data_IF_073907288339
#
_entry.id   IF_073907288339
#
_cell.length_a   1.000
_cell.length_b   1.000
_cell.length_c   1.000
_cell.angle_alpha   90.00
_cell.angle_beta   90.00
_cell.angle_gamma   90.00
#
_symmetry.space_group_name_H-M   'P 1'
#
loop_
_entity.id
_entity.type
_entity.pdbx_description
1 polymer ?
#
# COMPACT_ATOMS: atom_id res chain seq x y z
N UNK A 1 27.00 -6.24 -78.82
CA UNK A 1 27.62 -7.35 -77.61
C UNK A 1 27.14 -6.63 -76.76
N UNK A 2 25.90 -7.01 -76.19
CA UNK A 2 25.43 -6.25 -74.92
C UNK A 2 26.07 -7.17 -73.83
N UNK A 3 26.25 -6.02 -73.00
CA UNK A 3 26.82 -6.40 -71.58
C UNK A 3 25.81 -6.54 -70.94
N UNK A 4 25.38 -7.68 -70.02
CA UNK A 4 24.39 -7.81 -68.78
C UNK A 4 25.09 -7.29 -67.21
N UNK A 5 24.33 -6.46 -66.86
CA UNK A 5 25.13 -5.68 -65.37
C UNK A 5 24.12 -6.67 -64.46
N UNK A 6 24.63 -7.82 -63.72
CA UNK A 6 23.71 -8.54 -62.42
C UNK A 6 23.98 -7.41 -61.45
N UNK A 7 22.87 -6.50 -60.82
CA UNK A 7 22.37 -5.93 -59.51
C UNK A 7 22.63 -7.15 -58.36
N UNK A 8 23.52 -7.66 -57.66
CA UNK A 8 23.79 -7.80 -56.27
C UNK A 8 22.74 -7.33 -55.26
N UNK A 9 21.74 -7.62 -54.78
CA UNK A 9 20.87 -6.86 -53.81
C UNK A 9 21.45 -8.26 -52.41
N UNK A 10 21.99 -6.93 -51.74
CA UNK A 10 22.65 -7.13 -50.48
C UNK A 10 21.21 -6.65 -49.79
N UNK A 11 20.74 -7.86 -48.95
CA UNK A 11 19.48 -7.40 -48.12
C UNK A 11 20.53 -7.70 -46.37
N UNK A 12 20.76 -6.56 -46.11
CA UNK A 12 21.30 -6.35 -44.28
C UNK A 12 19.99 -7.01 -43.83
N UNK A 13 20.37 -7.62 -43.09
CA UNK A 13 19.33 -8.30 -41.93
C UNK A 13 19.71 -7.37 -41.02
N UNK A 14 18.72 -6.32 -40.52
CA UNK A 14 19.32 -6.16 -39.03
C UNK A 14 18.59 -6.70 -37.93
N UNK A 15 19.32 -7.70 -37.20
CA UNK A 15 19.19 -8.25 -36.17
C UNK A 15 18.85 -7.09 -34.71
N UNK A 16 17.71 -6.75 -34.79
CA UNK A 16 16.97 -6.36 -33.23
C UNK A 16 17.66 -6.69 -32.37
N UNK A 17 18.71 -6.76 -31.69
CA UNK A 17 18.58 -7.38 -30.30
C UNK A 17 18.19 -7.05 -29.05
N UNK A 18 16.95 -7.65 -29.25
CA UNK A 18 15.97 -7.59 -27.50
C UNK A 18 17.33 -7.97 -26.53
N UNK A 19 17.63 -6.79 -25.88
CA UNK A 19 18.45 -6.99 -24.51
C UNK A 19 17.51 -7.63 -23.83
N UNK A 20 17.52 -8.54 -23.36
CA UNK A 20 16.74 -9.06 -22.18
C UNK A 20 16.92 -7.96 -21.21
N UNK A 21 15.63 -7.83 -20.76
CA UNK A 21 15.47 -7.02 -19.60
C UNK A 21 16.27 -7.55 -18.48
N UNK A 22 17.30 -7.17 -17.88
CA UNK A 22 17.81 -8.06 -16.41
C UNK A 22 16.60 -7.98 -15.37
N UNK A 23 16.26 -8.63 -14.44
CA UNK A 23 15.42 -8.02 -13.65
C UNK A 23 16.38 -7.85 -12.52
N UNK A 24 15.61 -6.78 -11.67
CA UNK A 24 17.00 -6.48 -10.60
C UNK A 24 17.09 -7.62 -9.28
N UNK A 25 17.86 -7.50 -9.32
CA UNK A 25 18.01 -9.16 -7.85
C UNK A 25 17.81 -8.04 -6.17
N UNK A 26 17.47 -8.80 -5.60
CA UNK A 26 17.25 -8.77 -4.13
C UNK A 26 17.90 -9.04 -3.33
N UNK A 27 18.76 -8.21 -2.61
CA UNK A 27 19.39 -8.30 -1.20
C UNK A 27 18.76 -7.32 -0.25
N UNK A 28 19.22 -8.47 0.81
CA UNK A 28 17.90 -8.31 1.97
C UNK A 28 19.82 -7.81 3.11
N UNK A 29 19.14 -6.42 3.74
CA UNK A 29 19.63 -5.85 4.86
C UNK A 29 19.58 -5.90 5.98
N UNK A 30 18.04 -5.85 5.96
CA UNK A 30 17.90 -6.41 7.21
C UNK A 30 16.31 -6.72 7.14
N UNK A 31 16.47 -7.82 8.25
CA UNK A 31 14.57 -9.09 8.37
C UNK A 31 14.76 -9.19 9.96
N UNK A 32 13.65 -8.55 10.16
CA UNK A 32 13.55 -8.47 11.87
C UNK A 32 12.33 -7.95 12.31
N UNK A 33 11.60 -8.24 13.39
CA UNK A 33 10.33 -7.84 14.28
C UNK A 33 10.89 -6.65 14.45
N UNK A 34 9.40 -5.47 14.56
CA UNK A 34 9.58 -4.26 15.05
C UNK A 34 9.88 -4.50 16.41
N UNK A 35 9.01 -5.31 17.03
CA UNK A 35 9.10 -5.16 18.77
C UNK A 35 9.20 -6.79 19.07
N UNK A 36 9.76 -6.68 19.91
CA UNK A 36 9.83 -8.82 20.07
C UNK A 36 8.68 -8.88 21.57
N UNK A 37 8.18 -7.98 22.40
CA UNK A 37 6.95 -7.58 23.62
C UNK A 37 6.29 -6.39 23.17
N UNK A 38 5.08 -6.40 23.50
CA UNK A 38 4.05 -5.50 23.10
C UNK A 38 3.27 -6.09 24.65
N UNK A 39 2.63 -5.22 24.55
CA UNK A 39 0.88 -4.76 25.98
C UNK A 39 0.10 -5.27 25.35
N UNK A 40 -0.01 -5.89 23.98
CA UNK A 40 -1.41 -6.56 23.32
C UNK A 40 -0.62 -7.82 22.34
N UNK A 41 -1.86 -8.31 22.48
CA UNK A 41 -1.93 -9.67 21.80
C UNK A 41 -1.46 -10.13 20.35
N UNK A 42 -2.67 -9.33 20.04
CA UNK A 42 -2.55 -9.04 18.27
C UNK A 42 -2.06 -7.84 17.90
N UNK A 43 -2.10 -8.03 16.76
CA UNK A 43 -2.18 -6.76 15.83
C UNK A 43 -2.25 -6.75 14.16
N UNK A 44 -2.32 -5.81 13.26
CA UNK A 44 -2.41 -5.52 11.93
C UNK A 44 -2.05 -4.79 11.42
N UNK A 45 -1.96 -4.58 9.68
CA UNK A 45 -2.24 -3.13 9.06
C UNK A 45 -1.24 -2.78 9.42
N UNK A 46 0.00 -2.50 9.10
CA UNK A 46 1.17 -1.75 9.20
C UNK A 46 1.56 -0.82 8.15
N UNK A 47 1.93 0.45 8.41
CA UNK A 47 2.14 1.18 7.56
C UNK A 47 3.73 2.21 7.43
N UNK A 48 4.59 2.91 6.50
CA UNK A 48 5.36 2.91 7.02
C UNK A 48 5.73 4.51 6.56
N UNK A 49 6.62 5.13 6.91
CA UNK A 49 7.21 6.81 6.22
C UNK A 49 8.62 6.96 6.40
N UNK A 50 9.47 7.45 5.90
CA UNK A 50 10.10 8.42 5.90
C UNK A 50 10.07 9.67 5.83
N UNK A 51 10.79 9.77 7.14
CA UNK A 51 10.40 11.46 8.31
C UNK A 51 12.01 12.33 7.10
N UNK A 52 11.36 13.43 7.42
CA UNK A 52 12.51 14.73 6.52
C UNK A 52 13.50 14.54 7.12
N UNK A 53 14.08 13.98 8.14
CA UNK A 53 15.25 13.72 8.81
C UNK A 53 16.33 12.21 8.44
N UNK A 54 15.02 11.37 7.48
CA UNK A 54 15.21 10.52 7.06
C UNK A 54 15.33 9.18 7.59
N UNK A 55 14.39 8.94 8.82
CA UNK A 55 14.17 7.82 10.00
C UNK A 55 12.93 7.65 9.33
N UNK A 56 12.89 6.32 9.55
CA UNK A 56 11.65 4.94 9.19
C UNK A 56 11.08 5.42 10.41
N UNK A 57 9.30 5.47 10.47
CA UNK A 57 7.96 5.36 11.45
C UNK A 57 7.76 3.99 10.43
N UNK A 58 7.48 3.35 11.62
CA UNK A 58 5.99 2.09 11.05
C UNK A 58 5.00 2.65 12.25
N UNK A 59 3.36 2.61 11.74
CA UNK A 59 2.73 2.46 12.78
C UNK A 59 1.71 1.17 12.47
N UNK A 60 0.61 0.91 13.28
CA UNK A 60 -0.06 -0.56 12.93
C UNK A 60 -1.19 -0.39 14.09
N UNK A 61 -2.44 -1.23 14.21
CA UNK A 61 -3.31 -1.58 14.95
C UNK A 61 -3.15 -2.18 16.11
N UNK A 62 -3.49 -2.48 17.09
CA UNK A 62 -3.26 -3.28 18.44
C UNK A 62 -3.92 -3.38 19.30
N UNK A 63 -4.31 -4.18 19.58
CA UNK A 63 -5.20 -5.09 21.24
C UNK A 63 -5.36 -6.52 21.01
N UNK A 64 -6.34 -6.58 22.31
CA UNK A 64 -6.88 -7.96 22.79
C UNK A 64 -6.81 -8.63 20.94
N UNK A 65 -8.03 -8.62 20.20
CA UNK A 65 -8.37 -9.28 18.88
C UNK A 65 -8.90 -7.68 17.77
N UNK A 66 -8.68 -8.08 16.64
CA UNK A 66 -9.54 -7.06 15.83
C UNK A 66 -10.91 -6.60 16.21
N UNK A 67 -11.94 -5.64 16.51
CA UNK A 67 -12.92 -5.07 16.91
C UNK A 67 -13.11 -4.97 18.23
N UNK A 68 -12.17 -5.85 18.88
CA UNK A 68 -11.98 -5.10 20.61
C UNK A 68 -11.90 -3.65 20.94
N UNK A 69 -12.62 -3.27 21.47
CA UNK A 69 -12.94 -1.50 22.11
C UNK A 69 -11.58 -1.52 22.43
N UNK A 70 -10.39 -1.87 22.66
CA UNK A 70 -8.87 -1.30 23.47
C UNK A 70 -8.30 -1.26 22.28
N UNK A 71 -8.30 -1.72 21.13
CA UNK A 71 -7.53 -1.56 19.93
C UNK A 71 -7.33 -0.12 19.62
N UNK A 72 -5.98 -0.14 19.83
CA UNK A 72 -5.35 1.45 19.28
C UNK A 72 -4.52 1.45 18.17
N UNK A 73 -4.09 1.89 17.95
CA UNK A 73 -2.84 3.00 16.88
C UNK A 73 -1.65 3.30 17.56
N UNK A 74 -0.76 2.43 17.82
CA UNK A 74 0.79 1.99 18.08
C UNK A 74 1.93 2.73 16.71
N UNK A 75 3.12 3.22 17.08
CA UNK A 75 4.01 3.62 16.33
C UNK A 75 5.46 3.14 17.30
N UNK A 76 6.77 2.52 16.31
CA UNK A 76 7.71 2.74 16.43
C UNK A 76 8.70 3.56 15.72
N UNK A 77 9.65 4.24 16.22
CA UNK A 77 10.68 4.91 15.28
C UNK A 77 12.32 4.04 15.39
N UNK A 78 12.74 4.40 13.96
CA UNK A 78 14.03 3.71 13.52
C UNK A 78 14.71 4.42 13.80
N UNK A 79 15.72 3.97 14.72
CA UNK A 79 17.00 4.44 14.89
C UNK A 79 18.45 3.72 14.32
N UNK A 80 19.24 4.42 14.51
CA UNK A 80 20.73 3.11 14.39
C UNK A 80 21.13 2.12 14.92
N UNK A 81 20.59 2.09 16.75
CA UNK A 81 20.46 0.83 17.50
C UNK A 81 19.14 -0.07 16.98
N UNK A 82 18.47 0.02 16.48
CA UNK A 82 16.96 -0.46 16.26
C UNK A 82 15.89 0.19 16.37
N UNK A 83 14.53 -0.43 16.36
CA UNK A 83 13.29 -0.06 16.82
C UNK A 83 13.37 0.76 18.20
N UNK A 84 12.24 1.36 18.35
CA UNK A 84 12.24 1.84 19.80
C UNK A 84 11.03 0.84 20.27
N UNK A 85 10.57 1.29 21.50
CA UNK A 85 9.29 0.06 22.09
C UNK A 85 7.94 0.81 21.60
N UNK A 86 7.08 0.08 21.02
CA UNK A 86 6.01 0.56 20.48
C UNK A 86 5.29 1.54 21.36
N UNK A 87 4.76 2.56 21.00
CA UNK A 87 4.12 3.54 21.76
C UNK A 87 2.56 4.01 20.88
N UNK A 88 1.53 4.22 21.85
CA UNK A 88 0.13 4.35 21.39
C UNK A 88 -0.02 5.83 21.30
N UNK A 89 -0.60 6.21 20.00
CA UNK A 89 -0.54 7.35 19.67
C UNK A 89 -1.78 7.95 19.30
N UNK A 90 -2.67 7.21 18.93
CA UNK A 90 -4.26 7.63 19.03
C UNK A 90 -4.76 6.19 19.19
N UNK A 91 -6.40 6.38 20.19
CA UNK A 91 -7.03 5.55 20.37
C UNK A 91 -8.88 6.11 19.82
N UNK A 92 -10.00 5.18 19.84
CA UNK A 92 -10.96 5.35 20.14
C UNK A 92 -11.69 6.27 20.99
N UNK A 93 -11.15 6.53 22.37
CA UNK A 93 -11.74 7.04 23.08
C UNK A 93 -11.54 8.69 23.35
N UNK A 94 -12.73 9.02 23.77
CA UNK A 94 -13.78 10.32 23.21
C UNK A 94 -13.56 10.92 24.85
N UNK A 95 -12.99 12.11 24.95
CA UNK A 95 -13.29 12.39 26.18
C UNK A 95 -14.73 13.07 26.52
N UNK A 96 -15.37 12.19 28.05
CA UNK A 96 -16.51 12.15 28.65
C UNK A 96 -17.51 11.23 27.84
N UNK A 97 -16.51 9.61 26.50
CA UNK A 97 -17.58 8.87 26.58
C UNK A 97 -16.96 7.53 27.53
N UNK A 98 -17.76 6.96 27.65
CA UNK A 98 -17.83 5.57 28.66
C UNK A 98 -17.22 4.59 27.14
N UNK A 99 -17.85 4.67 26.18
CA UNK A 99 -17.69 3.53 25.39
C UNK A 99 -16.70 3.88 24.40
N UNK A 100 -15.34 2.85 24.44
CA UNK A 100 -14.21 3.24 23.51
C UNK A 100 -14.49 2.37 21.85
N UNK A 101 -14.13 2.88 21.31
CA UNK A 101 -14.39 2.25 19.72
C UNK A 101 -12.88 1.61 18.85
N UNK A 102 -12.99 0.75 18.57
CA UNK A 102 -11.75 0.41 18.05
C UNK A 102 -10.84 0.83 17.30
N UNK A 103 -9.92 1.27 17.04
CA UNK A 103 -9.65 1.94 15.69
C UNK A 103 -8.12 0.91 14.31
N UNK A 104 -8.68 1.28 13.92
CA UNK A 104 -8.56 0.59 12.80
C UNK A 104 -7.30 0.93 11.42
N UNK A 105 -6.75 0.49 10.60
CA UNK A 105 -5.93 0.80 9.47
C UNK A 105 -4.87 1.90 9.57
N UNK A 106 -3.94 2.19 10.16
CA UNK A 106 -3.16 3.35 9.85
C UNK A 106 -2.75 3.45 8.56
N UNK A 107 -2.63 4.53 8.26
CA UNK A 107 -2.22 4.78 7.11
C UNK A 107 -1.09 6.59 7.30
N UNK A 108 0.61 6.15 7.39
CA UNK A 108 1.04 7.59 7.45
C UNK A 108 1.69 7.52 6.29
N UNK A 109 1.56 8.62 6.19
CA UNK A 109 2.27 9.81 5.10
C UNK A 109 2.57 10.93 4.87
N UNK A 110 3.48 11.32 4.27
CA UNK A 110 4.52 12.50 4.21
C UNK A 110 4.30 13.06 3.25
N UNK A 111 3.52 14.65 3.46
CA UNK A 111 3.09 15.34 2.18
C UNK A 111 4.66 16.39 1.72
N UNK A 112 4.27 17.08 0.76
CA UNK A 112 5.17 18.13 0.15
C UNK A 112 5.87 18.74 1.46
N UNK A 113 5.13 19.91 1.90
CA UNK A 113 5.48 20.23 3.24
C UNK A 113 6.24 19.69 4.34
N UNK A 114 6.61 18.59 3.81
CA UNK A 114 7.33 17.77 5.32
C UNK A 114 6.48 17.29 6.34
N UNK A 115 5.26 17.44 6.30
CA UNK A 115 4.38 17.56 7.51
C UNK A 115 3.67 16.18 7.56
N UNK A 116 3.67 15.34 8.63
CA UNK A 116 3.41 13.61 8.80
C UNK A 116 1.97 13.42 8.73
N UNK A 117 0.85 12.94 8.22
CA UNK A 117 -0.30 12.46 8.46
C UNK A 117 -0.35 11.26 8.15
N UNK A 118 -1.36 11.06 9.48
CA UNK A 118 -1.62 9.76 10.52
C UNK A 118 -3.13 9.88 10.01
N UNK A 119 -3.12 8.72 9.13
CA UNK A 119 -5.12 8.61 8.61
C UNK A 119 -4.94 7.19 9.35
N UNK A 120 -6.19 7.03 9.95
CA UNK A 120 -6.97 5.95 10.64
C UNK A 120 -8.03 5.83 10.13
N UNK A 121 -8.69 4.73 11.06
CA UNK A 121 -10.40 4.85 11.10
C UNK A 121 -10.59 4.39 12.59
N UNK A 122 -11.57 5.40 12.96
CA UNK A 122 -12.49 4.49 14.43
C UNK A 122 -14.21 4.06 14.21
N UNK A 123 -14.66 3.28 14.94
CA UNK A 123 -16.00 3.02 14.53
C UNK A 123 -15.98 0.99 14.81
N UNK A 124 -16.95 0.84 14.89
CA UNK A 124 -17.73 -0.49 15.80
C UNK A 124 -16.72 -1.79 14.30
N UNK A 125 -16.85 -1.00 12.99
CA UNK A 125 -16.60 -2.29 11.73
C UNK A 125 -16.45 -1.64 10.79
N UNK A 126 -15.66 -2.02 9.73
CA UNK A 126 -15.19 -1.60 8.29
C UNK A 126 -16.60 -1.26 7.43
N UNK A 127 -17.46 -1.59 8.28
CA UNK A 127 -18.94 -0.83 6.90
C UNK A 127 -19.25 0.00 7.68
N UNK A 128 -19.12 0.53 8.73
CA UNK A 128 -19.56 1.60 10.35
C UNK A 128 -18.74 2.52 10.45
N UNK A 129 -17.40 2.58 10.07
CA UNK A 129 -16.38 3.27 10.70
C UNK A 129 -16.44 4.55 9.84
N UNK A 130 -15.51 5.33 10.93
CA UNK A 130 -15.71 7.08 10.17
C UNK A 130 -13.75 7.24 9.73
N UNK A 131 -13.25 8.43 9.31
CA UNK A 131 -11.98 8.47 8.99
C UNK A 131 -11.70 9.74 10.30
N UNK A 132 -10.23 9.47 10.41
CA UNK A 132 -9.86 10.22 11.31
C UNK A 132 -8.38 10.94 10.36
N UNK A 133 -7.32 11.98 11.29
CA UNK A 133 -6.53 12.05 10.86
C UNK A 133 -5.75 13.19 11.89
N UNK A 134 -4.58 12.72 12.01
CA UNK A 134 -3.66 13.34 12.93
C UNK A 134 -2.49 13.91 12.39
N UNK A 135 -1.41 15.50 12.55
CA UNK A 135 -0.77 15.80 11.73
C UNK A 135 0.48 16.09 12.91
N UNK A 136 1.73 15.44 12.14
CA UNK A 136 2.93 16.30 12.97
C UNK A 136 4.06 16.64 12.60
N UNK A 137 4.37 17.93 12.95
CA UNK A 137 5.81 18.56 12.35
C UNK A 137 6.67 18.42 12.72
N UNK A 138 7.26 17.56 13.66
CA UNK A 138 8.15 17.23 14.51
C UNK A 138 9.00 15.75 14.33
N UNK A 139 8.69 15.35 13.03
CA UNK A 139 9.29 14.24 12.57
C UNK A 139 8.39 12.28 13.31
N UNK A 140 7.46 12.51 13.79
CA UNK A 140 6.07 11.89 14.72
C UNK A 140 6.62 11.69 15.91
N UNK A 141 6.99 12.73 16.55
CA UNK A 141 7.30 12.66 18.20
C UNK A 141 6.45 13.30 18.52
N UNK A 142 5.87 13.82 18.35
CA UNK A 142 4.62 14.47 18.81
C UNK A 142 3.33 14.34 17.37
N UNK A 143 2.16 14.07 18.05
CA UNK A 143 0.58 14.37 17.07
C UNK A 143 -0.29 15.36 17.40
N UNK A 144 -0.83 16.18 16.69
CA UNK A 144 -2.03 16.80 16.96
C UNK A 144 -3.15 15.68 17.47
N UNK A 145 -4.23 16.72 18.28
CA UNK A 145 -5.26 16.31 18.53
C UNK A 145 -6.11 15.64 17.31
N UNK A 146 -6.67 14.57 17.63
CA UNK A 146 -7.46 13.77 16.06
C UNK A 146 -8.33 14.24 15.30
N UNK A 147 -8.49 15.07 14.35
CA UNK A 147 -9.85 15.70 13.40
C UNK A 147 -10.86 14.33 13.00
N UNK A 148 -11.95 13.99 12.95
CA UNK A 148 -12.98 13.37 12.59
C UNK A 148 -12.52 14.23 11.13
N UNK A 149 -12.83 13.28 9.83
CA UNK A 149 -12.68 13.59 8.42
C UNK A 149 -14.16 14.13 8.34
N UNK A 150 -14.68 14.99 7.10
CA UNK A 150 -16.12 15.11 6.76
C UNK A 150 -16.65 14.18 6.30
N UNK A 151 -18.67 14.04 6.36
CA UNK A 151 -18.79 12.65 6.33
C UNK A 151 -18.66 12.44 4.76
N UNK A 152 -18.28 11.34 4.53
CA UNK A 152 -18.44 10.37 3.75
C UNK A 152 -16.68 10.41 2.72
N UNK A 153 -16.25 10.85 3.48
CA UNK A 153 -14.46 11.41 3.70
C UNK A 153 -13.47 10.01 4.55
N UNK A 154 -13.44 8.65 4.22
CA UNK A 154 -12.29 8.03 5.12
C UNK A 154 -10.67 8.26 5.19
N UNK A 155 -10.17 9.08 4.08
CA UNK A 155 -8.86 8.72 3.94
C UNK A 155 -8.49 7.52 3.52
N UNK A 156 -7.55 7.05 3.05
CA UNK A 156 -6.93 6.35 2.85
C UNK A 156 -7.00 5.16 3.79
N UNK A 157 -7.57 3.79 2.82
CA UNK A 157 -8.22 2.67 4.13
C UNK A 157 -7.00 2.10 4.36
N UNK A 158 -5.78 1.51 3.25
CA UNK A 158 -4.55 0.57 3.98
C UNK A 158 -3.34 1.58 3.37
N UNK A 159 -3.44 1.63 2.09
CA UNK A 159 -2.65 1.92 1.19
C UNK A 159 -2.00 2.89 1.09
N UNK A 160 -0.78 3.79 1.03
CA UNK A 160 -0.28 5.10 1.34
C UNK A 160 -0.94 5.90 -0.11
N UNK A 161 -1.64 7.56 0.24
CA UNK A 161 -1.73 8.09 -1.10
C UNK A 161 0.01 8.52 -1.60
N UNK A 162 -0.60 9.40 -3.03
CA UNK A 162 0.49 9.54 -3.99
C UNK A 162 0.18 11.06 -3.64
N UNK A 163 1.54 12.09 -3.78
CA UNK A 163 1.30 13.29 -4.04
C UNK A 163 1.94 13.86 -5.61
N UNK A 164 0.77 14.21 -6.44
CA UNK A 164 1.30 14.64 -7.81
C UNK A 164 2.18 16.34 -7.76
N UNK A 165 3.04 16.72 -8.64
CA UNK A 165 3.64 17.58 -8.93
C UNK A 165 2.81 18.71 -9.00
N UNK A 166 1.42 18.73 -9.54
CA UNK A 166 0.84 19.96 -9.03
C UNK A 166 0.33 20.42 -7.21
N UNK A 167 0.57 19.34 -6.64
CA UNK A 167 0.70 19.36 -5.03
C UNK A 167 -1.01 18.73 -5.04
N UNK A 168 -1.77 17.89 -5.46
CA UNK A 168 -2.66 17.35 -5.52
C UNK A 168 -2.38 16.19 -4.78
N UNK A 169 -2.96 15.50 -3.51
CA UNK A 169 -3.27 14.67 -2.67
C UNK A 169 -4.06 13.54 -3.64
N UNK A 170 -3.83 12.38 -4.16
CA UNK A 170 -4.20 11.26 -4.22
C UNK A 170 -4.51 10.15 -3.61
N UNK A 171 -5.80 10.49 -2.90
CA UNK A 171 -6.11 9.21 -1.50
C UNK A 171 -6.36 7.91 -2.07
N UNK A 172 -5.59 6.52 -1.88
CA UNK A 172 -6.78 5.37 -2.44
C UNK A 172 -8.18 5.51 -1.23
N UNK A 173 -8.69 4.64 -1.15
CA UNK A 173 -9.99 4.28 -0.25
C UNK A 173 -10.78 3.54 -0.76
N UNK A 174 -12.12 2.95 -0.36
CA UNK A 174 -12.82 2.24 -0.48
C UNK A 174 -13.84 2.29 0.87
N UNK A 175 -15.00 1.72 0.34
CA UNK A 175 -16.32 1.38 0.95
C UNK A 175 -16.68 -0.01 1.21
N UNK A 176 -17.64 -0.70 2.06
CA UNK A 176 -18.07 -2.04 2.27
C UNK A 176 -19.21 -1.76 2.95
N UNK A 177 -20.23 -2.63 2.16
CA UNK A 177 -21.83 -2.20 2.90
C UNK A 177 -21.72 -3.02 4.47
N UNK A 178 -22.55 -3.01 5.02
CA UNK A 178 -23.24 -3.95 6.47
C UNK A 178 -23.40 -5.08 6.66
N UNK A 179 -24.06 -5.22 5.21
CA UNK A 179 -24.70 -7.03 4.48
C UNK A 179 -23.46 -7.50 4.03
N UNK A 180 -22.27 -6.62 3.63
CA UNK A 180 -20.91 -7.44 3.28
C UNK A 180 -21.00 -7.62 1.72
N UNK A 181 -22.36 -7.36 1.04
CA UNK A 181 -22.34 -7.73 0.29
C UNK A 181 -21.95 -6.81 -0.88
N UNK A 182 -21.42 -5.30 -1.14
CA UNK A 182 -21.25 -4.90 -1.85
C UNK A 182 -20.16 -3.85 -1.27
N UNK A 183 -18.21 -4.07 -1.88
CA UNK A 183 -17.49 -3.29 -2.00
C UNK A 183 -17.13 -2.62 -2.70
N UNK A 184 -16.75 -1.12 -2.98
CA UNK A 184 -16.51 -0.23 -3.99
C UNK A 184 -15.12 0.62 -3.27
N UNK A 185 -14.14 0.79 -4.66
CA UNK A 185 -13.42 1.40 -4.10
C UNK A 185 -13.37 2.85 -4.73
N UNK A 186 -12.74 3.78 -4.25
CA UNK A 186 -12.85 5.19 -5.20
C UNK A 186 -11.33 5.98 -4.24
N UNK A 187 -11.08 7.21 -4.78
CA UNK A 187 -10.18 8.19 -4.74
C UNK A 187 -10.41 9.42 -3.76
N UNK A 188 -9.86 9.86 -3.14
CA UNK A 188 -10.18 11.24 -2.26
C UNK A 188 -9.27 12.14 -2.52
N UNK A 189 -9.46 13.23 -3.41
CA UNK A 189 -8.52 13.96 -3.60
C UNK A 189 -8.34 15.48 -2.86
N UNK A 190 -7.01 16.01 -2.74
CA UNK A 190 -7.38 17.19 -2.01
C UNK A 190 -6.16 17.96 -2.87
N UNK A 191 -6.49 19.48 -3.03
CA UNK A 191 -5.78 20.56 -3.17
C UNK A 191 -4.84 21.39 -2.14
N UNK A 192 -5.36 21.07 -0.87
CA UNK A 192 -4.91 21.94 0.19
C UNK A 192 -4.10 21.07 1.27
N UNK A 193 -3.50 20.19 1.20
CA UNK A 193 -3.29 19.52 1.89
C UNK A 193 -3.23 19.00 2.86
N UNK A 194 -4.64 18.26 2.55
CA UNK A 194 -5.63 17.50 3.29
C UNK A 194 -6.70 17.91 4.32
N UNK A 195 -6.73 19.34 3.69
CA UNK A 195 -7.84 20.29 4.46
C UNK A 195 -9.43 19.82 4.30
N UNK A 196 -9.30 20.20 2.60
CA UNK A 196 -10.86 19.46 1.95
C UNK A 196 -10.91 17.88 0.91
N UNK A 197 -11.23 17.51 0.97
CA UNK A 197 -11.73 16.38 0.09
C UNK A 197 -12.70 16.38 -1.20
N UNK A 198 -12.49 15.63 -2.28
CA UNK A 198 -13.49 15.37 -3.11
C UNK A 198 -13.11 13.98 -3.67
N UNK A 199 -13.98 13.11 -3.13
CA UNK A 199 -14.60 11.47 -3.38
C UNK A 199 -14.39 11.58 -5.19
N UNK A 200 -13.93 10.23 -5.71
CA UNK A 200 -14.54 10.23 -6.85
C UNK A 200 -14.14 8.51 -7.04
N UNK A 201 -15.22 7.96 -7.68
CA UNK A 201 -15.34 6.57 -7.70
C UNK A 201 -14.29 5.84 -8.74
N UNK A 202 -13.94 4.99 -8.37
CA UNK A 202 -12.97 4.11 -9.43
C UNK A 202 -14.15 2.61 -9.65
N UNK A 203 -14.83 3.13 -10.94
CA UNK A 203 -15.96 1.88 -11.28
C UNK A 203 -15.58 0.55 -11.50
N UNK A 204 -16.47 -0.40 -10.47
CA UNK A 204 -16.29 -1.47 -11.32
C UNK A 204 -17.70 -2.35 -11.42
N UNK A 205 -17.98 -3.36 -11.78
CA UNK A 205 -19.26 -4.35 -12.26
C UNK A 205 -20.05 -4.69 -10.71
N UNK A 206 -21.45 -4.58 -10.78
CA UNK A 206 -21.59 -4.93 -9.54
C UNK A 206 -21.43 -5.95 -8.98
N UNK A 207 -21.50 -7.17 -9.90
CA UNK A 207 -20.88 -8.38 -9.09
C UNK A 207 -19.68 -8.49 -8.40
N UNK A 208 -18.90 -7.48 -9.17
CA UNK A 208 -17.65 -7.64 -8.53
C UNK A 208 -17.25 -6.68 -6.97
N UNK A 209 -16.65 -7.26 -6.20
CA UNK A 209 -16.04 -6.72 -5.33
C UNK A 209 -14.72 -6.30 -4.68
N UNK A 210 -13.98 -5.19 -4.74
CA UNK A 210 -12.90 -3.68 -4.86
C UNK A 210 -13.02 -3.19 -3.70
N UNK A 211 -11.76 -3.49 -3.15
CA UNK A 211 -11.40 -2.24 -1.71
C UNK A 211 -10.06 -1.81 -1.85
N UNK A 212 -9.34 -1.34 -0.81
CA UNK A 212 -7.71 -1.12 -0.68
C UNK A 212 -7.08 -0.78 -1.59
N UNK A 213 -7.61 0.02 -2.57
CA UNK A 213 -6.65 0.14 -3.85
C UNK A 213 -5.57 1.00 -3.00
N UNK A 214 -4.27 0.33 -4.11
CA UNK A 214 -2.63 1.33 -4.00
C UNK A 214 -2.56 1.90 -5.37
N UNK A 215 -1.87 2.84 -5.29
CA UNK A 215 -1.59 3.39 -6.54
C UNK A 215 -0.16 3.78 -6.92
N UNK A 216 0.01 3.59 -8.36
CA UNK A 216 1.07 3.92 -9.11
C UNK A 216 1.02 5.04 -10.36
N UNK A 217 2.28 5.89 -10.39
CA UNK A 217 1.99 6.67 -11.47
C UNK A 217 3.36 6.17 -12.22
N UNK A 218 2.89 5.86 -13.66
CA UNK A 218 3.29 5.51 -14.65
C UNK A 218 4.15 7.10 -15.67
N UNK A 219 5.34 6.59 -16.05
CA UNK A 219 5.91 7.77 -16.76
C UNK A 219 5.37 8.94 -17.69
N UNK A 220 4.29 8.12 -18.31
CA UNK A 220 3.15 9.61 -18.99
C UNK A 220 2.06 10.46 -18.22
N UNK A 221 2.78 9.85 -16.58
CA UNK A 221 1.71 10.99 -16.02
C UNK A 221 0.25 9.92 -15.38
N UNK A 222 -0.13 8.99 -16.49
CA UNK A 222 -1.22 8.08 -15.95
C UNK A 222 -1.09 7.25 -14.43
N UNK A 223 -2.27 7.70 -14.09
CA UNK A 223 -2.28 7.01 -12.39
C UNK A 223 -2.91 5.71 -12.49
N UNK A 224 -2.28 4.41 -12.24
CA UNK A 224 -3.18 3.25 -12.33
C UNK A 224 -3.03 2.35 -10.69
N UNK A 225 -4.37 2.26 -9.92
CA UNK A 225 -4.94 1.69 -8.97
C UNK A 225 -4.69 -0.02 -9.20
N UNK A 226 -3.80 -0.64 -8.49
CA UNK A 226 -4.06 -1.93 -8.15
C UNK A 226 -5.14 -2.23 -7.03
N UNK A 227 -6.36 -3.17 -6.86
CA UNK A 227 -7.34 -2.72 -6.29
C UNK A 227 -7.38 -4.92 -5.76
N UNK A 228 -7.65 -4.90 -4.64
CA UNK A 228 -7.85 -6.25 -3.66
C UNK A 228 -9.08 -6.57 -4.67
N UNK A 229 -9.47 -7.69 -4.46
CA UNK A 229 -10.66 -8.17 -4.96
C UNK A 229 -11.35 -9.46 -4.35
N UNK A 230 -12.42 -10.37 -4.66
CA UNK A 230 -12.87 -11.41 -4.57
C UNK A 230 -12.63 -12.08 -5.47
N UNK A 231 -12.28 -11.60 -6.48
CA UNK A 231 -12.11 -12.49 -8.12
C UNK A 231 -11.27 -12.57 -8.31
N UNK A 232 -10.07 -13.40 -7.12
CA UNK A 232 -8.70 -14.29 -7.41
C UNK A 232 -8.17 -13.67 -7.68
N UNK A 233 -7.98 -12.21 -8.65
CA UNK A 233 -7.04 -11.31 -9.09
C UNK A 233 -6.58 -10.03 -8.64
N UNK A 234 -5.27 -9.49 -8.45
CA UNK A 234 -5.70 -8.14 -8.39
C UNK A 234 -6.42 -7.29 -9.58
N UNK A 235 -7.21 -6.80 -9.30
CA UNK A 235 -7.92 -5.80 -10.77
C UNK A 235 -7.15 -4.42 -10.61
N UNK A 236 -7.35 -3.79 -11.38
CA UNK A 236 -6.42 -2.56 -12.39
C UNK A 236 -7.44 -1.63 -13.59
N UNK A 237 -7.21 -0.38 -12.70
CA UNK A 237 -8.10 1.04 -13.15
C UNK A 237 -6.83 1.83 -13.57
N UNK A 238 -7.59 2.81 -14.62
CA UNK A 238 -6.23 4.05 -14.75
C UNK A 238 -7.17 5.37 -14.54
N UNK A 239 -6.01 6.58 -14.83
CA UNK A 239 -6.86 8.03 -15.26
C UNK A 239 -5.74 7.84 -15.46
N UNK A 240 -6.32 9.13 -16.43
CA UNK A 240 -5.37 10.27 -17.33
C UNK A 240 -5.60 11.63 -17.19
N UNK A 241 -6.40 12.02 -16.23
CA UNK A 241 -6.58 13.08 -15.86
C UNK A 241 -6.71 13.64 -14.21
N UNK A 242 -5.28 13.52 -13.23
CA UNK A 242 -5.10 13.33 -12.26
C UNK A 242 -5.82 12.54 -11.29
N UNK A 243 -6.75 11.77 -11.42
CA UNK A 243 -7.56 10.59 -10.48
C UNK A 243 -9.01 11.70 -10.53
N UNK A 244 -9.03 12.87 -11.36
CA UNK A 244 -10.34 13.24 -11.70
C UNK A 244 -11.42 11.99 -12.07
N UNK A 245 -11.15 11.02 -13.20
CA UNK A 245 -11.89 10.27 -13.65
C UNK A 245 -11.11 8.88 -13.55
N UNK A 246 -12.10 7.37 -13.45
CA UNK A 246 -11.16 6.04 -13.55
C UNK A 246 -11.31 5.41 -14.91
N UNK A 247 -10.87 4.33 -15.24
CA UNK A 247 -11.58 3.53 -16.25
C UNK A 247 -12.60 2.84 -15.49
N UNK A 248 -13.18 1.65 -15.62
CA UNK A 248 -13.59 0.72 -14.85
C UNK A 248 -12.81 -0.35 -14.67
N UNK A 249 -12.46 -1.19 -13.72
CA UNK A 249 -12.02 -1.96 -12.92
C UNK A 249 -11.89 -3.31 -13.53
N UNK A 250 -10.55 -3.92 -14.31
CA UNK A 250 -10.35 -4.95 -15.24
C UNK A 250 -9.74 -5.74 -14.12
N UNK A 251 -9.93 -7.11 -14.31
CA UNK A 251 -9.07 -8.47 -13.73
C UNK A 251 -7.24 -7.73 -14.63
N UNK A 252 -6.48 -8.31 -13.77
CA UNK A 252 -5.17 -8.14 -14.04
C UNK A 252 -4.92 -9.56 -14.54
N UNK A 253 -3.14 -9.65 -14.57
CA UNK A 253 -2.81 -11.17 -14.52
C UNK A 253 -2.41 -12.02 -12.61
N UNK A 254 -2.34 -10.81 -12.33
CA UNK A 254 -1.90 -10.89 -10.71
C UNK A 254 -2.98 -11.79 -9.60
N UNK A 255 -2.29 -13.12 -9.70
CA UNK A 255 -3.39 -13.53 -8.77
C UNK A 255 -3.36 -13.40 -7.57
N UNK A 256 -4.48 -13.15 -6.00
CA UNK A 256 -4.54 -12.57 -5.15
C UNK A 256 -5.82 -13.13 -4.41
N UNK A 257 -5.42 -13.72 -3.13
CA UNK A 257 -6.36 -14.60 -2.44
C UNK A 257 -7.84 -13.58 -1.67
N UNK A 258 -7.39 -12.44 -2.07
CA UNK A 258 -8.61 -11.25 -1.22
C UNK A 258 -7.76 -11.22 -0.24
N UNK A 259 -6.42 -11.12 -0.40
CA UNK A 259 -5.78 -10.36 0.50
C UNK A 259 -5.19 -8.93 0.49
N UNK A 260 -4.96 -8.03 1.01
CA UNK A 260 -3.99 -6.50 1.41
C UNK A 260 -3.11 -6.65 0.39
N UNK A 261 -2.54 -5.79 -0.35
CA UNK A 261 -1.49 -5.85 -1.31
C UNK A 261 -0.99 -4.45 -1.26
N UNK A 262 0.22 -3.57 -1.43
CA UNK A 262 0.87 -3.01 -1.70
C UNK A 262 1.99 -2.50 -2.50
N UNK A 263 1.72 -1.31 -3.21
CA UNK A 263 2.53 -1.07 -4.36
C UNK A 263 3.23 0.12 -4.27
N UNK A 264 4.73 0.17 -5.02
CA UNK A 264 5.37 1.52 -4.93
C UNK A 264 5.89 2.17 -6.54
N UNK A 265 6.21 3.25 -7.08
CA UNK A 265 7.20 4.00 -8.24
C UNK A 265 8.38 3.97 -7.92
N UNK A 266 9.35 2.83 -8.35
CA UNK A 266 10.73 3.39 -7.91
C UNK A 266 11.35 4.50 -8.16
N UNK A 267 11.99 5.47 -7.77
CA UNK A 267 12.77 6.65 -8.18
C UNK A 267 13.51 6.38 -9.30
N UNK A 268 14.02 5.28 -9.72
CA UNK A 268 15.19 4.83 -11.04
C UNK A 268 14.24 4.43 -11.90
N UNK A 269 13.24 4.59 -11.25
CA UNK A 269 11.47 3.76 -12.86
C UNK A 269 11.62 2.02 -12.25
N UNK A 270 10.04 1.80 -12.90
CA UNK A 270 9.72 0.62 -12.64
C UNK A 270 9.08 0.33 -11.22
N UNK A 271 8.64 -0.36 -10.59
CA UNK A 271 7.54 -0.83 -9.49
C UNK A 271 7.96 -1.75 -9.05
N UNK A 272 6.88 -1.49 -7.85
CA UNK A 272 7.36 -2.85 -6.95
C UNK A 272 6.01 -2.79 -6.14
N UNK A 273 5.48 -4.64 -6.09
CA UNK A 273 4.21 -5.01 -5.71
C UNK A 273 4.55 -6.28 -4.78
N UNK A 274 3.98 -5.85 -3.42
CA UNK A 274 4.40 -6.45 -2.40
C UNK A 274 2.68 -7.64 -2.30
N UNK A 275 2.70 -8.78 -2.02
CA UNK A 275 0.89 -9.26 -2.33
C UNK A 275 1.10 -10.82 -2.00
N UNK A 276 -0.27 -11.67 -2.00
CA UNK A 276 0.11 -12.82 -1.48
C UNK A 276 -0.40 -13.95 -3.56
N UNK A 277 0.76 -14.39 -3.39
CA UNK A 277 0.69 -15.00 -5.16
C UNK A 277 -0.51 -16.41 -4.73
N UNK A 278 -1.45 -16.39 -4.65
CA UNK A 278 -2.39 -17.63 -4.79
C UNK A 278 -4.04 -17.09 -4.86
N UNK A 279 -4.85 -18.12 -4.71
CA UNK A 279 -5.81 -17.83 -5.22
C UNK A 279 -6.92 -18.24 -3.83
N UNK A 280 -7.83 -17.34 -3.37
CA UNK A 280 -8.73 -17.59 -2.44
C UNK A 280 -9.33 -19.76 -1.93
N UNK A 281 -9.04 -19.64 -1.32
CA UNK A 281 -9.30 -20.75 -0.56
C UNK A 281 -10.66 -21.04 0.65
N UNK A 282 -11.04 -22.20 1.00
CA UNK A 282 -12.19 -21.94 1.90
C UNK A 282 -12.28 -20.95 3.01
N UNK A 283 -11.16 -21.13 3.82
CA UNK A 283 -11.34 -20.11 4.86
C UNK A 283 -10.62 -18.72 4.28
N UNK A 284 -10.63 -17.83 4.95
CA UNK A 284 -10.03 -16.03 4.23
C UNK A 284 -8.89 -16.33 4.64
N UNK A 285 -8.53 -16.69 5.08
CA UNK A 285 -7.03 -16.86 5.56
C UNK A 285 -5.86 -17.85 4.43
N UNK A 286 -6.83 -18.77 3.87
CA UNK A 286 -6.20 -19.33 3.04
C UNK A 286 -5.32 -18.70 1.62
N UNK A 287 -4.30 -19.21 1.41
CA UNK A 287 -2.95 -18.22 0.42
C UNK A 287 -2.41 -16.94 0.79
N UNK A 288 -2.58 -16.85 2.50
CA UNK A 288 -1.85 -16.00 3.02
C UNK A 288 -0.28 -16.02 3.78
N UNK A 289 -0.32 -17.98 3.56
CA UNK A 289 0.78 -18.86 4.23
C UNK A 289 2.15 -17.69 3.11
N UNK A 290 1.75 -16.97 1.84
CA UNK A 290 2.90 -16.95 1.00
C UNK A 290 3.15 -15.07 0.96
N UNK A 291 4.25 -14.49 0.32
CA UNK A 291 4.12 -13.73 0.81
C UNK A 291 5.17 -12.99 -0.94
N UNK A 292 5.28 -12.49 -1.87
CA UNK A 292 5.92 -12.24 -2.57
C UNK A 292 6.16 -10.70 -3.27
N UNK A 293 7.44 -10.27 -3.32
CA UNK A 293 7.65 -9.13 -3.88
C UNK A 293 8.09 -9.38 -5.38
N UNK A 294 7.17 -8.49 -6.79
CA UNK A 294 7.37 -8.88 -7.75
C UNK A 294 8.15 -7.18 -8.35
N UNK A 295 8.68 -6.95 -9.26
CA UNK A 295 8.32 -5.88 -10.10
C UNK A 295 8.13 -5.73 -11.56
N UNK A 296 8.06 -4.78 -12.12
CA UNK A 296 7.05 -4.37 -13.35
C UNK A 296 7.97 -3.11 -14.17
N UNK A 297 8.46 -3.55 -14.76
CA UNK A 297 9.43 -2.24 -15.53
C UNK A 297 8.06 -1.66 -16.29
N UNK A 298 7.15 -1.84 -16.35
CA UNK A 298 6.02 -0.77 -17.28
C UNK A 298 4.70 -0.67 -16.20
N UNK A 299 4.40 -1.23 -15.13
CA UNK A 299 3.55 -1.17 -14.03
C UNK A 299 2.57 -1.84 -14.92
N UNK A 300 2.88 -3.39 -15.84
CA UNK A 300 1.70 -4.02 -16.12
C UNK A 300 1.99 -5.73 -16.22
N UNK A 301 2.96 -5.73 -16.64
CA UNK A 301 3.87 -7.19 -16.55
C UNK A 301 4.26 -7.16 -15.23
N UNK A 302 4.04 -8.26 -14.11
CA UNK A 302 4.80 -8.34 -13.05
C UNK A 302 5.75 -9.85 -13.26
N UNK A 303 7.16 -9.72 -12.80
CA UNK A 303 7.50 -10.41 -12.39
C UNK A 303 7.87 -10.59 -11.01
N UNK A 304 7.92 -12.49 -10.35
CA UNK A 304 8.30 -12.25 -9.17
C UNK A 304 10.10 -11.96 -8.56
N UNK A 305 10.19 -11.25 -8.23
CA UNK A 305 11.94 -11.35 -7.31
C UNK A 305 12.04 -11.48 -6.22
N UNK A 306 11.17 -11.89 -5.17
CA UNK A 306 11.90 -12.13 -4.37
C UNK A 306 10.82 -13.44 -3.55
N UNK A 307 10.72 -14.06 -3.01
CA UNK A 307 9.72 -14.65 -1.54
C UNK A 307 10.08 -14.42 -0.69
N UNK A 308 9.35 -13.32 0.28
CA UNK A 308 9.10 -13.18 1.24
C UNK A 308 8.98 -13.70 2.58
N UNK A 309 7.79 -14.77 2.36
CA UNK A 309 7.61 -15.82 2.95
C UNK A 309 6.86 -16.74 2.07
N UNK A 310 7.56 -18.03 2.39
CA UNK A 310 6.91 -19.35 1.77
C UNK A 310 6.46 -20.78 2.77
N UNK A 311 5.76 -20.25 3.63
CA UNK A 311 5.18 -21.34 4.81
C UNK A 311 4.21 -22.27 4.04
N UNK A 312 4.18 -23.45 4.92
CA UNK A 312 3.06 -24.41 4.89
C UNK A 312 1.75 -23.71 5.53
N UNK A 313 2.05 -22.93 6.22
CA UNK A 313 0.75 -22.12 7.40
C UNK A 313 1.42 -21.15 7.87
N UNK A 314 0.22 -20.22 7.83
CA UNK A 314 0.57 -18.78 8.71
C UNK A 314 -0.02 -18.07 7.81
N UNK A 315 -0.26 -16.77 8.52
CA UNK A 315 -1.10 -15.71 7.49
C UNK A 315 0.35 -14.44 8.28
N UNK A 316 1.06 -13.79 6.82
CA UNK A 316 1.83 -12.86 6.32
C UNK A 316 1.04 -12.42 5.00
N UNK A 317 0.25 -10.66 5.53
CA UNK A 317 -0.42 -10.24 5.37
C UNK A 317 -0.49 -8.67 5.33
N UNK A 318 -1.17 -8.00 4.49
CA UNK A 318 -0.94 -6.58 5.09
C UNK A 318 -0.18 -5.58 4.60
N UNK A 319 0.97 -6.44 3.70
CA UNK A 319 2.29 -5.37 3.39
C UNK A 319 1.95 -3.63 3.16
N UNK A 320 3.12 -3.20 3.98
CA UNK A 320 3.29 -1.92 3.34
C UNK A 320 4.67 -1.59 3.26
N UNK A 321 4.77 -0.80 1.34
CA UNK A 321 5.84 -0.89 1.35
C UNK A 321 6.39 0.50 0.76
N UNK A 322 7.72 1.22 1.35
CA UNK A 322 8.18 2.47 0.63
C UNK A 322 9.69 2.16 0.19
N UNK A 323 10.31 3.51 -0.83
CA UNK A 323 11.66 3.33 -1.15
C UNK A 323 11.79 4.92 -0.23
N UNK A 324 13.23 4.39 0.54
CA UNK A 324 13.88 6.00 1.28
C UNK A 324 14.04 7.17 0.30
N UNK A 325 14.82 8.22 0.59
CA UNK A 325 15.69 8.93 0.36
C UNK A 325 17.00 8.84 -0.17
N UNK A 326 17.41 7.60 0.34
CA UNK A 326 18.89 6.26 -0.53
C UNK A 326 18.75 5.75 -0.97
N UNK A 327 17.28 5.22 -1.66
CA UNK A 327 17.23 4.29 -2.83
C UNK A 327 16.97 2.79 -1.63
N UNK A 328 17.24 2.99 -0.95
CA UNK A 328 16.56 1.15 -0.15
C UNK A 328 15.11 1.14 -0.05
N UNK A 329 14.58 0.21 0.22
CA UNK A 329 13.40 -0.68 0.13
C UNK A 329 13.41 -0.43 1.56
N UNK A 330 11.83 -0.11 2.15
CA UNK A 330 11.56 -0.42 3.16
C UNK A 330 10.01 -1.21 3.19
N UNK A 331 9.67 -2.48 3.84
CA UNK A 331 8.32 -3.08 3.87
C UNK A 331 8.29 -3.68 5.48
N UNK A 332 7.23 -3.56 5.53
CA UNK A 332 6.54 -4.65 7.14
C UNK A 332 5.53 -5.24 5.88
N UNK A 333 5.19 -6.14 7.07
CA UNK A 333 3.77 -6.73 7.23
C UNK A 333 3.41 -7.54 8.16
N UNK A 334 2.14 -7.56 8.84
CA UNK A 334 1.43 -8.70 9.71
C UNK A 334 1.92 -9.69 9.37
N UNK A 335 2.81 -10.37 10.78
CA UNK A 335 2.96 -11.96 11.06
C UNK A 335 2.29 -12.64 11.76
N UNK A 336 1.48 -13.37 11.32
CA UNK A 336 0.59 -14.30 12.03
C UNK A 336 -0.12 -13.48 13.19
N UNK A 337 -0.72 -12.12 12.73
CA UNK A 337 -1.45 -11.27 13.82
C UNK A 337 -0.70 -10.86 14.97
N UNK A 338 0.12 -11.42 15.41
CA UNK A 338 0.88 -11.28 16.36
C UNK A 338 2.06 -10.07 16.95
N UNK A 339 2.84 -9.60 15.43
CA UNK A 339 4.00 -9.29 15.57
C UNK A 339 4.29 -8.33 14.50
N UNK A 340 4.64 -7.75 13.77
CA UNK A 340 4.99 -6.37 12.61
C UNK A 340 6.66 -6.79 12.29
N UNK A 341 6.64 -7.45 10.95
CA UNK A 341 7.69 -7.94 10.61
C UNK A 341 8.18 -6.70 9.60
N UNK A 342 9.84 -6.46 9.68
CA UNK A 342 10.37 -5.47 8.77
C UNK A 342 11.43 -5.70 7.97
N UNK A 343 11.73 -5.51 6.63
CA UNK A 343 12.86 -5.79 6.02
C UNK A 343 13.16 -4.65 5.71
N UNK A 344 14.78 -4.76 5.49
CA UNK A 344 15.11 -3.49 4.38
C UNK A 344 15.83 -4.04 3.21
N UNK A 345 15.56 -3.85 2.19
CA UNK A 345 16.34 -4.19 0.91
C UNK A 345 17.12 -3.16 0.42
N UNK A 346 17.96 -3.86 -0.79
CA UNK A 346 18.65 -2.74 -1.62
C UNK A 346 17.93 -4.30 -3.28
N UNK A 347 18.07 -3.17 -4.36
CA UNK A 347 17.68 -3.58 -5.18
C UNK A 347 19.01 -3.35 -6.11
N UNK A 348 19.79 -4.23 -6.86
CA UNK A 348 20.67 -4.74 -7.42
C UNK A 348 20.23 -4.49 -9.45
N UNK A 349 20.83 -3.99 -9.76
CA UNK A 349 20.31 -4.14 -11.61
C UNK A 349 21.50 -4.56 -12.32
#
# INVERSE_FOLDING_TARGET
MFLKFKFLLVASVLFSSCAEKKLPEVEVLENAFIYNKSDFPQCHASTLVETEAGTIIAAWFGGEYERHPDVSIYQSIKSDSGWAAPSKIADGKTPNDTISNPTWNPVLFKNQQQELLLFYKEGPSPSTWWGMLKRSTDDGKTWSDAIRLPEGILGPIKNKPIQLDSGVIVSPSSIESEDGNTWKSHVELSSDQGKTWQRVAIPSADSVKVIQPTLIQLKNGTLKALLRSDQNYILESTSTDAGKSWSTAKAGTVLNPNSGIDALTLNEGGFLLVYNPAEAGKDWSDGRNKLNLAYSADGTLWEDISKLEDEEKGEFSYPAIIQDSKGFIHLTYTHNRSKIKYMKLRLNN
#
